data_IF_382926479398
#
_entry.id   IF_382926479398
#
_cell.length_a   1.000
_cell.length_b   1.000
_cell.length_c   1.000
_cell.angle_alpha   90.00
_cell.angle_beta   90.00
_cell.angle_gamma   90.00
#
_symmetry.space_group_name_H-M   'P 1'
#
loop_
_entity.id
_entity.type
_entity.pdbx_description
1 polymer ?
#
# COMPACT_ATOMS: atom_id res chain seq x y z
N UNK A 1 21.06 19.49 -19.25
CA UNK A 1 21.38 18.70 -18.42
C UNK A 1 21.05 17.74 -18.52
N UNK A 2 21.71 16.78 -18.68
CA UNK A 2 21.35 15.13 -18.58
C UNK A 2 22.05 14.54 -17.88
N UNK A 3 21.66 13.91 -16.81
CA UNK A 3 22.13 13.39 -15.67
C UNK A 3 22.45 12.09 -16.16
N UNK A 4 23.69 11.61 -16.97
CA UNK A 4 24.01 10.33 -16.92
C UNK A 4 24.64 9.85 -15.55
N UNK A 5 23.43 8.57 -15.22
CA UNK A 5 23.67 8.12 -13.87
C UNK A 5 24.71 6.58 -14.67
N UNK A 6 25.93 6.94 -14.35
CA UNK A 6 26.81 5.45 -14.57
C UNK A 6 26.57 4.61 -13.18
N UNK A 7 25.77 4.06 -13.23
CA UNK A 7 25.94 2.36 -12.64
C UNK A 7 26.83 1.89 -12.78
N UNK A 8 28.45 1.85 -12.41
CA UNK A 8 28.59 0.87 -12.64
C UNK A 8 28.56 -0.86 -12.05
N UNK A 9 27.51 -1.14 -12.85
CA UNK A 9 27.58 -2.62 -12.25
C UNK A 9 29.14 -3.21 -11.77
N UNK A 10 29.37 -3.13 -10.66
CA UNK A 10 30.51 -4.05 -9.94
C UNK A 10 30.11 -5.98 -10.47
N UNK A 11 30.78 -6.21 -11.60
CA UNK A 11 30.76 -7.66 -12.00
C UNK A 11 31.78 -7.80 -10.65
N UNK A 12 31.23 -8.36 -9.61
CA UNK A 12 32.29 -9.32 -8.51
C UNK A 12 32.82 -10.28 -9.29
N UNK A 13 34.00 -9.93 -9.53
CA UNK A 13 35.03 -10.70 -10.01
C UNK A 13 35.21 -12.04 -9.08
N UNK A 14 35.03 -13.54 -9.79
CA UNK A 14 35.10 -14.66 -8.84
C UNK A 14 36.31 -14.68 -8.51
N UNK A 15 37.27 -14.70 -7.37
CA UNK A 15 38.38 -14.57 -6.71
C UNK A 15 38.10 -16.07 -5.74
N UNK A 16 38.32 -16.47 -6.64
CA UNK A 16 38.69 -17.91 -6.02
C UNK A 16 38.95 -17.84 -4.61
N UNK A 17 37.58 -17.89 -3.35
CA UNK A 17 38.34 -18.91 -2.10
C UNK A 17 37.65 -19.98 -1.83
N UNK A 18 38.78 -21.19 -2.01
CA UNK A 18 38.55 -22.41 -1.71
C UNK A 18 38.69 -22.48 0.06
N UNK A 19 37.55 -22.94 0.14
CA UNK A 19 37.03 -22.92 2.20
C UNK A 19 35.45 -23.07 2.09
N UNK A 20 34.80 -23.67 1.66
CA UNK A 20 33.53 -24.12 2.00
C UNK A 20 33.17 -23.37 2.52
N UNK A 21 32.48 -22.53 1.69
CA UNK A 21 31.44 -21.89 1.68
C UNK A 21 30.01 -22.92 0.78
N UNK A 22 29.17 -23.53 2.07
CA UNK A 22 28.13 -23.95 1.23
C UNK A 22 27.29 -22.96 0.91
N UNK A 23 27.12 -23.03 -0.42
CA UNK A 23 25.86 -22.25 -1.21
C UNK A 23 24.93 -22.92 -0.46
N UNK A 24 24.27 -22.52 0.60
CA UNK A 24 23.00 -22.46 0.42
C UNK A 24 21.86 -22.69 -0.58
N UNK A 25 22.05 -23.10 -1.89
CA UNK A 25 20.99 -22.83 -2.55
C UNK A 25 20.13 -22.25 -1.96
N UNK A 26 19.28 -21.31 -2.68
CA UNK A 26 18.29 -20.44 -2.26
C UNK A 26 16.90 -21.82 -2.67
N UNK A 27 16.22 -22.14 -1.95
CA UNK A 27 15.84 -23.23 -2.24
C UNK A 27 13.75 -22.92 -2.89
N UNK A 28 14.03 -22.32 -4.27
CA UNK A 28 12.95 -21.98 -4.99
C UNK A 28 11.81 -22.77 -4.93
N UNK A 29 11.83 -24.32 -4.73
CA UNK A 29 10.11 -24.76 -4.28
C UNK A 29 9.89 -24.76 -3.11
N UNK A 30 10.25 -24.19 -2.06
CA UNK A 30 10.23 -23.82 -0.50
C UNK A 30 9.36 -22.50 -0.65
N UNK A 31 10.34 -21.40 -1.47
CA UNK A 31 9.87 -20.32 -1.58
C UNK A 31 8.59 -19.88 -2.15
N UNK A 32 8.13 -20.86 -3.89
CA UNK A 32 7.08 -21.25 -4.29
C UNK A 32 6.11 -22.00 -3.50
N UNK A 33 6.34 -22.89 -2.41
CA UNK A 33 5.05 -23.30 -1.71
C UNK A 33 4.48 -22.20 -0.80
N UNK A 34 5.41 -21.48 -0.31
CA UNK A 34 4.89 -20.59 0.66
C UNK A 34 4.49 -19.49 0.09
N UNK A 35 4.71 -19.13 -0.88
CA UNK A 35 3.86 -18.17 -1.92
C UNK A 35 2.43 -18.19 -1.78
N UNK A 36 2.45 -19.82 -2.59
CA UNK A 36 1.56 -20.38 -3.13
C UNK A 36 0.51 -20.49 -1.63
N UNK A 37 1.08 -20.72 -0.29
CA UNK A 37 -0.05 -20.58 0.58
C UNK A 37 -0.11 -19.48 1.09
N UNK A 38 0.23 -18.29 0.86
CA UNK A 38 -0.37 -16.74 0.92
C UNK A 38 -0.95 -16.29 -0.45
N UNK A 39 -1.05 -17.01 -1.74
CA UNK A 39 -2.35 -16.67 -2.41
C UNK A 39 -3.15 -16.72 -2.33
N UNK A 40 -4.21 -15.77 -1.82
CA UNK A 40 -5.34 -15.40 -0.90
C UNK A 40 -5.70 -13.76 -0.71
N UNK A 41 -6.95 -14.08 -0.81
CA UNK A 41 -6.90 -12.28 -0.65
C UNK A 41 -6.92 -12.28 0.90
N UNK A 42 -6.02 -11.27 1.33
CA UNK A 42 -5.73 -11.02 3.30
C UNK A 42 -5.70 -9.44 3.15
N UNK A 43 -7.14 -8.94 2.64
CA UNK A 43 -7.48 -7.54 3.40
C UNK A 43 -7.22 -7.84 4.85
N UNK A 44 -6.47 -6.52 5.88
CA UNK A 44 -6.28 -5.95 6.84
C UNK A 44 -7.98 -5.87 7.57
N UNK A 45 -8.29 -6.84 8.83
CA UNK A 45 -9.25 -6.43 9.75
C UNK A 45 -10.43 -7.79 9.01
N UNK A 46 -9.58 -8.69 7.97
CA UNK A 46 -10.76 -9.89 7.52
C UNK A 46 -9.91 -11.19 7.96
N UNK A 47 -10.54 -12.46 7.79
CA UNK A 47 -10.33 -13.48 8.13
C UNK A 47 -8.84 -14.34 7.33
N UNK A 48 -8.93 -13.50 5.96
CA UNK A 48 -7.70 -14.02 5.16
C UNK A 48 -6.48 -13.25 6.40
N UNK A 49 -6.23 -12.14 6.37
CA UNK A 49 -5.47 -11.33 7.17
C UNK A 49 -5.29 -12.22 8.34
N UNK A 50 -6.07 -12.34 9.76
CA UNK A 50 -6.08 -13.39 10.32
C UNK A 50 -5.30 -14.77 9.68
N UNK A 51 -5.59 -15.79 8.81
CA UNK A 51 -4.82 -16.81 8.09
C UNK A 51 -3.15 -16.71 7.79
N UNK A 52 -3.48 -15.64 7.41
CA UNK A 52 -1.80 -14.87 6.80
C UNK A 52 -0.98 -15.18 7.88
N UNK A 53 -1.08 -14.13 8.82
CA UNK A 53 -0.29 -14.00 10.07
C UNK A 53 -0.19 -15.21 10.45
N UNK A 54 -0.94 -16.29 10.84
CA UNK A 54 -0.42 -18.08 11.58
C UNK A 54 0.15 -18.83 10.46
N UNK A 55 0.30 -18.48 9.33
CA UNK A 55 0.77 -19.22 8.02
C UNK A 55 2.28 -18.51 8.66
N UNK A 56 2.76 -16.99 8.57
CA UNK A 56 3.90 -16.10 8.71
C UNK A 56 4.68 -16.59 9.86
N UNK A 57 3.78 -16.91 10.80
CA UNK A 57 4.40 -17.39 12.13
C UNK A 57 4.77 -18.92 12.16
N UNK A 58 4.21 -19.59 11.78
CA UNK A 58 4.10 -20.75 11.20
C UNK A 58 5.89 -21.27 10.90
N UNK A 59 6.05 -20.32 9.42
CA UNK A 59 6.75 -20.62 9.06
C UNK A 59 8.32 -20.01 9.30
N UNK A 60 8.31 -18.86 10.18
CA UNK A 60 8.80 -18.47 11.10
C UNK A 60 9.40 -19.40 11.97
N UNK A 61 8.74 -20.31 12.70
CA UNK A 61 9.21 -21.55 13.71
C UNK A 61 9.71 -22.89 13.10
N UNK A 62 9.20 -23.22 12.08
CA UNK A 62 9.66 -23.90 10.96
C UNK A 62 11.03 -24.06 10.52
N UNK A 63 11.39 -22.16 10.13
CA UNK A 63 12.88 -22.41 10.14
C UNK A 63 13.91 -22.15 11.40
N UNK A 64 12.66 -22.73 12.68
CA UNK A 64 13.50 -22.53 13.85
C UNK A 64 14.31 -21.25 14.13
N UNK A 65 13.50 -19.81 13.77
CA UNK A 65 13.66 -18.96 14.86
C UNK A 65 13.04 -18.74 15.81
N UNK A 66 13.41 -18.36 16.85
CA UNK A 66 12.60 -18.02 18.34
C UNK A 66 14.25 -17.05 19.38
N UNK A 67 13.27 -15.81 19.88
CA UNK A 67 11.98 -15.83 19.98
C UNK A 67 11.28 -14.99 18.77
N UNK A 68 10.00 -15.14 18.05
CA UNK A 68 9.25 -14.37 17.11
C UNK A 68 8.65 -13.38 17.85
N UNK A 69 8.84 -12.09 17.43
CA UNK A 69 7.90 -11.04 17.60
C UNK A 69 7.00 -10.40 17.21
N UNK A 70 5.87 -9.71 17.68
CA UNK A 70 4.61 -9.59 17.21
C UNK A 70 4.05 -8.03 17.32
N UNK A 71 4.75 -7.01 16.83
CA UNK A 71 4.02 -5.73 17.07
C UNK A 71 2.77 -5.43 16.78
N UNK A 72 1.91 -5.41 17.67
CA UNK A 72 0.31 -4.73 17.27
C UNK A 72 0.22 -3.13 16.79
N UNK A 73 -0.75 -2.85 15.80
CA UNK A 73 -1.19 -1.62 15.66
C UNK A 73 -2.50 -1.51 15.07
N UNK A 74 -3.08 -0.46 15.16
CA UNK A 74 -4.29 -0.08 15.10
C UNK A 74 -4.20 0.84 13.33
N UNK A 75 -5.11 0.23 12.33
CA UNK A 75 -4.88 0.94 10.95
C UNK A 75 -6.31 1.26 10.86
N UNK A 76 -6.80 2.14 9.65
CA UNK A 76 -7.94 2.29 8.90
C UNK A 76 -8.06 2.60 7.64
N UNK A 77 -9.11 2.37 6.89
CA UNK A 77 -9.23 2.50 5.69
C UNK A 77 -10.21 4.29 5.53
N UNK A 78 -10.29 4.87 6.42
CA UNK A 78 -10.58 6.34 6.28
C UNK A 78 -10.08 7.03 5.05
N UNK A 79 -8.89 7.18 4.92
CA UNK A 79 -8.47 8.56 4.18
C UNK A 79 -8.80 7.35 3.08
N UNK A 80 -8.95 5.99 2.48
CA UNK A 80 -9.53 5.60 1.31
C UNK A 80 -10.63 5.58 0.66
N UNK A 81 -11.62 5.49 1.73
CA UNK A 81 -13.21 6.10 1.26
C UNK A 81 -13.27 7.14 1.19
N UNK A 82 -12.39 8.31 2.15
CA UNK A 82 -12.89 9.75 1.64
C UNK A 82 -12.34 9.94 0.35
N UNK A 83 -11.42 9.22 -0.22
CA UNK A 83 -10.69 10.12 -1.68
C UNK A 83 -11.85 9.29 -2.85
N UNK A 84 -12.28 8.38 -2.17
CA UNK A 84 -13.31 7.26 -3.18
C UNK A 84 -14.88 8.75 -3.17
N UNK A 85 -15.30 9.58 -2.13
CA UNK A 85 -16.07 10.30 -2.27
C UNK A 85 -15.87 11.44 -2.74
N UNK A 86 -14.32 12.15 -2.70
CA UNK A 86 -13.46 13.52 -3.28
C UNK A 86 -14.12 13.57 -4.47
N UNK A 87 -14.61 13.15 -5.49
CA UNK A 87 -14.50 13.18 -6.86
C UNK A 87 -15.80 13.62 -7.11
N UNK A 88 -16.65 12.83 -6.70
CA UNK A 88 -18.30 13.30 -5.99
C UNK A 88 -18.05 14.67 -5.65
N UNK A 89 -17.56 15.18 -5.36
CA UNK A 89 -17.77 16.48 -4.46
C UNK A 89 -16.87 17.59 -5.30
N UNK A 90 -15.88 17.06 -6.22
CA UNK A 90 -15.35 18.01 -7.25
C UNK A 90 -16.03 18.04 -8.52
N UNK A 91 -16.50 17.01 -8.77
CA UNK A 91 -17.80 16.94 -10.02
C UNK A 91 -18.74 17.64 -9.62
N UNK A 92 -19.62 17.65 -8.19
CA UNK A 92 -20.64 18.61 -7.86
C UNK A 92 -20.12 20.12 -7.82
N UNK A 93 -19.02 20.41 -7.56
CA UNK A 93 -18.35 21.72 -7.39
C UNK A 93 -17.60 22.55 -9.40
N UNK A 94 -17.62 21.32 -10.01
CA UNK A 94 -17.48 22.27 -11.21
C UNK A 94 -18.91 22.21 -12.38
N UNK A 95 -19.86 21.35 -11.94
CA UNK A 95 -21.26 21.61 -12.58
C UNK A 95 -21.69 22.52 -11.82
N UNK A 96 -21.60 22.77 -10.46
CA UNK A 96 -22.36 24.44 -9.73
C UNK A 96 -21.86 25.83 -10.40
N UNK A 97 -20.49 25.03 -10.63
CA UNK A 97 -19.76 26.47 -11.02
C UNK A 97 -19.80 26.81 -12.82
N UNK A 98 -19.94 25.43 -13.81
CA UNK A 98 -20.40 25.66 -15.46
C UNK A 98 -21.51 26.23 -14.81
N UNK A 99 -22.97 26.20 -14.18
CA UNK A 99 -23.97 26.38 -13.96
C UNK A 99 -23.88 27.94 -13.59
N UNK A 100 -23.52 28.81 -12.40
CA UNK A 100 -23.34 30.04 -12.24
C UNK A 100 -22.80 31.00 -12.90
N UNK A 101 -21.67 30.40 -13.53
CA UNK A 101 -20.85 31.15 -15.15
C UNK A 101 -22.53 31.86 -15.64
N UNK A 102 -23.25 30.83 -16.18
CA UNK A 102 -24.21 31.47 -17.12
C UNK A 102 -25.48 32.46 -16.52
N UNK A 103 -25.51 31.99 -15.11
CA UNK A 103 -26.47 32.78 -14.56
C UNK A 103 -26.51 34.34 -13.49
N UNK A 104 -25.17 34.03 -13.03
CA UNK A 104 -24.43 35.17 -12.32
C UNK A 104 -22.87 35.39 -12.13
N UNK A 105 -22.14 36.60 -12.52
CA UNK A 105 -20.80 36.22 -12.36
C UNK A 105 -20.62 36.38 -10.73
N UNK A 106 -21.23 36.87 -9.90
CA UNK A 106 -20.61 37.14 -8.74
C UNK A 106 -21.43 35.54 -7.86
N UNK A 107 -22.26 35.01 -8.06
CA UNK A 107 -22.75 34.14 -7.69
C UNK A 107 -21.22 32.70 -7.81
N UNK A 108 -20.50 33.09 -9.09
CA UNK A 108 -19.77 32.25 -9.64
C UNK A 108 -18.36 32.09 -9.06
N UNK A 109 -18.49 33.85 -8.27
CA UNK A 109 -17.01 33.75 -7.30
C UNK A 109 -17.54 33.37 -6.45
N UNK A 110 -18.72 33.16 -5.86
CA UNK A 110 -18.81 32.62 -4.31
C UNK A 110 -18.90 31.41 -4.31
N UNK A 111 -19.49 30.83 -5.65
CA UNK A 111 -19.15 28.83 -5.58
C UNK A 111 -17.79 28.87 -5.86
N UNK A 112 -16.79 29.76 -6.21
CA UNK A 112 -15.59 29.31 -6.59
C UNK A 112 -14.80 30.09 -5.48
N UNK A 113 -14.98 30.41 -4.53
CA UNK A 113 -14.15 30.74 -2.84
C UNK A 113 -14.84 29.58 -2.38
N UNK A 114 -16.08 29.06 -2.06
CA UNK A 114 -16.45 27.70 -1.51
C UNK A 114 -16.06 26.32 -1.37
N UNK A 115 -15.69 26.60 -3.27
CA UNK A 115 -15.04 25.75 -3.74
C UNK A 115 -13.65 24.96 -2.92
N UNK A 116 -13.11 26.56 -3.46
CA UNK A 116 -11.95 26.10 -3.22
C UNK A 116 -11.32 26.02 -1.34
N UNK A 117 -12.18 26.78 0.07
CA UNK A 117 -12.12 26.41 1.04
C UNK A 117 -12.59 24.81 1.36
N UNK A 118 -13.55 24.73 0.78
CA UNK A 118 -14.12 22.87 0.87
C UNK A 118 -12.66 22.35 0.45
N UNK A 119 -12.01 22.48 -0.78
CA UNK A 119 -10.67 21.98 -0.86
C UNK A 119 -9.75 21.89 -0.24
N UNK A 120 -9.60 23.25 0.53
CA UNK A 120 -8.34 23.08 1.56
C UNK A 120 -8.82 22.47 2.81
N UNK A 121 -9.69 22.22 3.39
CA UNK A 121 -10.47 21.87 4.20
C UNK A 121 -10.60 20.14 3.69
N UNK A 122 -11.02 19.78 2.61
CA UNK A 122 -10.61 18.65 2.99
C UNK A 122 -8.52 17.80 2.30
N UNK A 123 -7.99 18.72 1.81
CA UNK A 123 -6.67 18.26 1.96
C UNK A 123 -5.68 18.28 3.08
N UNK A 124 -6.65 18.92 3.94
CA UNK A 124 -6.30 19.22 5.65
C UNK A 124 -6.35 17.71 6.12
N UNK A 125 -7.94 17.44 6.16
CA UNK A 125 -8.44 15.98 6.35
C UNK A 125 -7.13 14.82 5.80
N UNK A 126 -7.15 14.76 4.57
CA UNK A 126 -6.68 13.81 4.14
C UNK A 126 -4.78 13.85 4.51
N UNK A 127 -4.68 14.33 4.62
CA UNK A 127 -2.92 14.44 5.33
C UNK A 127 -2.56 14.78 6.75
N UNK A 128 -3.90 14.34 7.05
CA UNK A 128 -3.79 14.23 8.98
C UNK A 128 -3.54 13.16 9.08
N UNK A 129 -2.74 12.97 9.87
CA UNK A 129 -2.14 11.47 10.98
C UNK A 129 -3.22 11.12 11.89
N UNK A 130 -3.84 12.14 11.84
CA UNK A 130 -5.02 11.70 13.61
C UNK A 130 -6.67 12.31 12.98
N UNK A 131 -6.98 10.94 12.99
CA UNK A 131 -8.36 10.47 12.49
C UNK A 131 -9.37 11.53 13.56
N UNK A 132 -9.49 12.73 13.83
CA UNK A 132 -10.34 13.62 14.37
C UNK A 132 -11.55 13.65 14.54
N UNK A 133 -12.04 13.64 13.11
CA UNK A 133 -13.13 14.25 12.44
C UNK A 133 -14.54 13.04 13.22
N UNK A 134 -14.19 12.11 13.28
CA UNK A 134 -15.56 11.05 13.76
C UNK A 134 -14.48 10.13 14.74
N UNK A 135 -14.71 9.63 15.38
CA UNK A 135 -14.11 8.57 16.44
C UNK A 135 -14.82 7.09 15.36
N UNK A 136 -13.57 6.81 14.58
CA UNK A 136 -14.19 5.86 13.58
C UNK A 136 -13.73 4.73 14.16
N UNK A 137 -13.95 4.50 15.18
CA UNK A 137 -13.49 3.20 15.53
C UNK A 137 -13.95 1.85 15.15
N UNK A 138 -15.25 1.88 14.50
CA UNK A 138 -15.65 1.06 13.27
C UNK A 138 -15.19 0.52 12.34
N UNK A 139 -14.06 1.55 11.70
CA UNK A 139 -13.13 1.32 10.48
C UNK A 139 -11.39 1.29 11.07
N UNK A 140 -11.46 0.88 12.47
CA UNK A 140 -9.94 0.63 13.14
C UNK A 140 -9.81 -0.86 13.11
N UNK A 141 -8.95 -1.03 12.16
CA UNK A 141 -8.34 -3.26 12.30
C UNK A 141 -7.19 -2.80 13.36
N UNK A 142 -7.31 -4.14 14.04
CA UNK A 142 -6.03 -4.29 14.47
C UNK A 142 -5.48 -5.15 13.76
N UNK A 143 -3.99 -5.22 13.40
CA UNK A 143 -3.16 -5.83 12.70
C UNK A 143 -1.80 -5.52 13.52
N UNK A 144 -0.82 -6.12 13.22
CA UNK A 144 0.46 -6.54 13.44
C UNK A 144 1.34 -6.76 12.71
N UNK A 145 2.93 -5.85 12.83
CA UNK A 145 4.06 -6.48 12.13
C UNK A 145 4.84 -7.81 12.87
N UNK A 146 5.10 -8.59 12.45
CA UNK A 146 6.28 -10.01 12.54
C UNK A 146 6.96 -9.82 12.10
N UNK A 147 7.99 -9.93 13.07
CA UNK A 147 9.18 -9.92 13.01
C UNK A 147 10.42 -10.99 14.05
N UNK A 148 11.42 -11.04 13.32
CA UNK A 148 12.82 -12.00 14.07
C UNK A 148 13.65 -11.47 13.76
N UNK A 149 14.46 -11.26 15.00
CA UNK A 149 16.04 -10.72 15.06
C UNK A 149 17.03 -11.59 15.52
N UNK A 150 17.77 -11.91 14.60
CA UNK A 150 19.27 -12.62 14.65
C UNK A 150 20.25 -11.47 15.21
N UNK A 151 20.63 -11.89 16.73
CA UNK A 151 22.24 -10.97 17.03
C UNK A 151 22.83 -12.13 16.29
N UNK A 152 24.18 -11.53 16.43
CA UNK A 152 25.80 -11.53 15.95
C UNK A 152 26.48 -10.89 16.92
N UNK A 153 27.31 -12.01 17.51
CA UNK A 153 28.00 -11.40 18.92
C UNK A 153 28.55 -9.96 18.14
N UNK A 154 29.52 -10.20 17.38
CA UNK A 154 30.31 -9.20 16.38
C UNK A 154 29.92 -8.07 15.15
N UNK A 155 28.64 -7.81 14.99
CA UNK A 155 27.89 -7.02 13.87
C UNK A 155 28.35 -5.52 13.83
N UNK A 156 28.84 -5.57 13.18
CA UNK A 156 29.48 -3.71 12.67
C UNK A 156 28.23 -3.61 11.98
N UNK A 157 27.01 -4.09 11.47
CA UNK A 157 26.27 -3.67 10.50
C UNK A 157 24.55 -4.52 10.99
N UNK A 158 23.55 -3.85 10.70
CA UNK A 158 22.26 -4.60 10.88
C UNK A 158 21.87 -4.18 9.69
N UNK A 159 21.20 -5.28 9.37
CA UNK A 159 20.72 -5.88 7.98
C UNK A 159 19.09 -6.30 8.08
N UNK A 160 18.62 -5.40 7.31
CA UNK A 160 16.78 -5.58 7.49
C UNK A 160 16.02 -5.93 6.54
N UNK A 161 15.78 -7.16 6.28
CA UNK A 161 14.96 -8.24 5.48
C UNK A 161 13.30 -7.64 5.61
N UNK A 162 12.44 -6.98 4.86
CA UNK A 162 11.25 -6.52 5.02
C UNK A 162 10.46 -6.86 3.91
N UNK A 163 8.99 -7.24 4.24
CA UNK A 163 7.95 -7.48 3.37
C UNK A 163 6.88 -6.88 3.40
N UNK A 164 6.05 -6.85 3.04
CA UNK A 164 4.37 -7.01 2.87
C UNK A 164 4.08 -7.80 2.62
N UNK A 165 3.04 -8.33 3.38
CA UNK A 165 2.43 -9.77 3.40
C UNK A 165 0.29 -9.11 3.75
N UNK A 166 -0.07 -8.08 3.37
CA UNK A 166 -1.20 -7.81 3.10
C UNK A 166 -1.26 -7.63 1.47
N UNK A 167 -2.62 -8.25 1.37
CA UNK A 167 -3.35 -7.55 -0.12
C UNK A 167 -3.95 -6.80 -0.32
N UNK A 168 -3.73 -5.61 -1.39
CA UNK A 168 -4.66 -4.82 -1.33
C UNK A 168 -5.70 -5.13 -2.29
N UNK A 169 -6.95 -4.63 -1.25
CA UNK A 169 -8.77 -4.85 -1.56
C UNK A 169 -8.53 -4.18 -3.11
N UNK A 170 -8.80 -5.05 -3.88
CA UNK A 170 -9.17 -4.22 -5.63
C UNK A 170 -10.97 -4.97 -5.46
N UNK A 171 -11.58 -4.49 -5.47
CA UNK A 171 -13.10 -4.70 -5.68
C UNK A 171 -13.23 -5.69 -7.11
N UNK A 172 -12.56 -4.81 -8.29
CA UNK A 172 -13.21 -5.80 -9.58
C UNK A 172 -11.48 -6.25 -9.96
N UNK A 173 -12.01 -7.67 -10.63
CA UNK A 173 -10.71 -8.57 -11.47
C UNK A 173 -10.12 -7.77 -12.19
N UNK A 174 -8.81 -7.60 -12.54
CA UNK A 174 -8.42 -6.97 -13.27
C UNK A 174 -8.96 -7.03 -14.86
N UNK A 175 -9.54 -8.08 -15.53
CA UNK A 175 -10.23 -8.01 -16.79
C UNK A 175 -11.27 -6.63 -16.72
N UNK A 176 -12.75 -7.21 -15.65
CA UNK A 176 -13.46 -6.11 -15.79
C UNK A 176 -12.98 -4.55 -16.09
N UNK A 177 -11.78 -4.39 -15.02
CA UNK A 177 -11.53 -2.93 -15.17
C UNK A 177 -10.96 -2.43 -16.08
N UNK A 178 -9.82 -3.95 -17.40
CA UNK A 178 -9.76 -3.07 -18.23
C UNK A 178 -10.28 -3.40 -19.46
N UNK A 179 -12.11 -3.88 -19.23
CA UNK A 179 -13.05 -3.46 -20.27
C UNK A 179 -13.97 -2.27 -19.59
N UNK A 180 -13.74 -1.96 -18.34
CA UNK A 180 -14.47 -0.30 -18.17
C UNK A 180 -13.61 0.91 -18.74
N UNK A 181 -12.11 0.51 -18.64
CA UNK A 181 -11.30 1.28 -19.37
C UNK A 181 -11.45 1.25 -20.65
N UNK A 182 -11.48 0.41 -21.71
CA UNK A 182 -11.72 0.32 -23.15
C UNK A 182 -12.37 1.02 -23.21
N UNK A 183 -13.59 0.58 -22.47
CA UNK A 183 -15.23 1.24 -23.26
C UNK A 183 -15.28 2.95 -22.81
N UNK A 184 -14.59 3.29 -21.74
CA UNK A 184 -14.01 4.63 -21.86
C UNK A 184 -13.12 5.48 -22.44
N UNK A 185 -12.26 4.59 -23.05
CA UNK A 185 -11.27 5.21 -24.21
C UNK A 185 -12.26 5.26 -25.54
N UNK A 186 -13.14 4.37 -26.07
CA UNK A 186 -14.09 4.46 -27.02
C UNK A 186 -14.79 5.55 -27.00
N UNK A 187 -15.22 5.99 -26.23
CA UNK A 187 -16.10 6.82 -25.92
C UNK A 187 -15.53 8.46 -26.11
N UNK A 188 -14.16 8.68 -25.50
CA UNK A 188 -13.74 10.08 -25.77
C UNK A 188 -12.92 9.90 -27.25
N UNK A 189 -13.28 9.08 -28.04
CA UNK A 189 -12.44 9.41 -29.54
C UNK A 189 -13.58 9.38 -30.47
N UNK A 190 -14.15 11.03 -30.53
CA UNK A 190 -14.63 11.60 -31.11
C UNK A 190 -13.91 13.19 -31.46
#
# INVERSE_FOLDING_TARGET
>A
MILKTNMKVQEIENKNMDGNTSSKNLNEDNAYQITERLAFPRLIGSEGEKKAREIVVDEFTKAGYNPIHRDEFRTSFHSWIFTRYIFIIIGSVLLFLALSVYINPLLTLVVFVLGLYGSFKALSISVSTKIRLCKNEIYNHDTENIYVNLKSQNSKAKIIFMGHWDSKSQSFSTSIRMMIFIRFLQDISF
#
